data_IF_293397761627
#
_entry.id   IF_293397761627
#
_cell.length_a   1.000
_cell.length_b   1.000
_cell.length_c   1.000
_cell.angle_alpha   90.00
_cell.angle_beta   90.00
_cell.angle_gamma   90.00
#
_symmetry.space_group_name_H-M   'P 1'
#
loop_
_entity.id
_entity.type
_entity.pdbx_description
1 polymer ?
#
# COMPACT_ATOMS: atom_id res chain seq x y z
N UNK A 1 32.24 -24.71 28.37
CA UNK A 1 32.17 -26.28 28.08
C UNK A 1 31.83 -26.28 25.91
N UNK A 2 32.30 -26.06 25.58
CA UNK A 2 33.19 -27.06 24.71
C UNK A 2 31.95 -27.50 23.52
N UNK A 3 32.21 -27.46 22.12
CA UNK A 3 32.85 -27.73 21.33
C UNK A 3 32.70 -27.22 19.66
N UNK A 4 33.54 -26.63 19.22
CA UNK A 4 33.82 -26.35 17.49
C UNK A 4 33.77 -27.82 16.90
N UNK A 5 33.37 -28.15 15.79
CA UNK A 5 33.80 -28.87 14.90
C UNK A 5 34.18 -28.58 13.62
N UNK A 6 35.71 -28.60 13.21
CA UNK A 6 36.75 -27.88 12.09
C UNK A 6 36.39 -29.80 10.86
N UNK A 7 36.15 -29.42 9.77
CA UNK A 7 36.59 -30.25 8.65
C UNK A 7 35.65 -30.28 7.74
N UNK A 8 36.53 -30.46 6.13
CA UNK A 8 37.64 -30.58 5.69
C UNK A 8 37.55 -30.29 4.09
N UNK A 9 38.94 -29.64 3.61
CA UNK A 9 39.04 -29.33 2.60
C UNK A 9 39.38 -30.92 1.32
N UNK A 10 39.03 -30.69 0.42
CA UNK A 10 39.39 -31.80 -0.64
C UNK A 10 39.69 -31.48 -1.96
N UNK A 11 41.02 -31.37 -2.21
CA UNK A 11 41.12 -30.32 -3.94
C UNK A 11 41.29 -32.13 -4.28
N UNK A 12 41.54 -31.68 -5.97
CA UNK A 12 41.81 -32.69 -6.90
C UNK A 12 41.87 -32.61 -8.43
N UNK A 13 42.86 -31.59 -8.15
CA UNK A 13 43.77 -32.42 -9.71
C UNK A 13 42.99 -32.17 -10.89
N UNK A 14 43.44 -31.82 -12.17
CA UNK A 14 44.07 -31.32 -13.54
C UNK A 14 44.27 -32.68 -14.10
N UNK A 15 43.14 -32.87 -15.25
CA UNK A 15 43.66 -33.86 -16.62
C UNK A 15 43.51 -32.69 -17.79
N UNK A 16 44.51 -32.51 -18.34
CA UNK A 16 44.42 -31.80 -19.74
C UNK A 16 44.17 -33.34 -20.63
N UNK A 17 43.34 -33.14 -21.69
CA UNK A 17 43.45 -34.07 -23.07
C UNK A 17 42.52 -32.96 -23.88
N UNK A 18 44.16 -32.24 -25.07
CA UNK A 18 43.47 -32.14 -26.17
C UNK A 18 42.99 -33.15 -27.35
N UNK A 19 41.97 -32.39 -27.68
CA UNK A 19 41.32 -33.08 -29.18
C UNK A 19 40.46 -31.88 -29.88
N UNK A 20 41.69 -31.32 -31.37
CA UNK A 20 40.79 -30.84 -32.04
C UNK A 20 39.44 -31.88 -32.82
N UNK A 21 38.71 -30.89 -33.12
CA UNK A 21 37.42 -31.69 -33.86
C UNK A 21 36.81 -30.63 -34.93
N UNK A 22 37.03 -29.74 -35.86
CA UNK A 22 36.81 -29.09 -36.54
C UNK A 22 34.75 -29.43 -36.73
N UNK A 23 34.14 -28.68 -36.85
CA UNK A 23 32.80 -28.67 -36.98
C UNK A 23 31.78 -27.66 -37.54
N UNK A 24 31.87 -27.69 -38.84
CA UNK A 24 31.08 -26.53 -39.35
C UNK A 24 29.96 -25.92 -38.89
N UNK A 25 30.28 -24.58 -38.95
CA UNK A 25 29.25 -23.37 -38.15
C UNK A 25 28.23 -23.42 -39.64
N UNK A 26 27.12 -24.14 -38.78
CA UNK A 26 25.56 -24.02 -39.68
C UNK A 26 25.09 -22.42 -38.77
N UNK A 27 25.21 -21.09 -39.91
CA UNK A 27 24.06 -19.90 -39.58
C UNK A 27 23.06 -20.39 -39.79
N UNK A 28 21.98 -21.28 -38.37
CA UNK A 28 20.87 -20.88 -37.90
C UNK A 28 20.52 -19.62 -38.21
N UNK A 29 20.15 -18.46 -38.85
CA UNK A 29 19.88 -17.10 -38.20
C UNK A 29 17.84 -17.84 -37.72
N UNK A 30 17.97 -18.18 -36.16
CA UNK A 30 16.79 -18.00 -35.61
C UNK A 30 16.16 -17.24 -35.61
N UNK A 31 15.01 -17.17 -36.42
CA UNK A 31 14.16 -15.73 -36.31
C UNK A 31 13.11 -16.38 -35.07
N UNK A 32 14.25 -16.11 -33.56
CA UNK A 32 12.98 -15.93 -32.70
C UNK A 32 11.79 -15.11 -32.42
N UNK A 33 10.61 -15.39 -32.76
CA UNK A 33 9.77 -14.73 -32.75
C UNK A 33 9.68 -13.61 -31.43
N UNK A 34 9.19 -12.55 -31.96
CA UNK A 34 9.21 -11.46 -31.19
C UNK A 34 8.07 -11.54 -30.23
N UNK A 35 8.29 -11.72 -29.46
CA UNK A 35 7.35 -11.92 -28.04
C UNK A 35 6.70 -10.15 -28.05
N UNK A 36 5.70 -9.94 -28.51
CA UNK A 36 4.79 -8.83 -28.42
C UNK A 36 4.20 -9.11 -26.97
N UNK A 37 5.13 -8.69 -25.91
CA UNK A 37 4.78 -8.07 -24.78
C UNK A 37 3.48 -7.31 -24.62
N UNK A 38 2.60 -8.62 -24.74
CA UNK A 38 1.13 -8.19 -24.06
C UNK A 38 0.99 -7.22 -23.21
N UNK A 39 0.86 -5.68 -23.55
CA UNK A 39 0.31 -4.49 -22.70
C UNK A 39 -0.74 -5.52 -22.06
N UNK A 40 -0.47 -6.04 -20.60
CA UNK A 40 -1.29 -5.98 -19.88
C UNK A 40 -2.03 -4.54 -19.31
N UNK A 41 -3.36 -4.59 -19.93
CA UNK A 41 -4.18 -3.75 -19.46
C UNK A 41 -4.02 -3.33 -18.24
N UNK A 42 -3.72 -2.08 -17.70
CA UNK A 42 -3.39 -1.34 -16.28
C UNK A 42 -4.30 -1.32 -15.38
N UNK A 43 -5.43 -1.09 -16.22
CA UNK A 43 -7.00 -0.84 -14.90
C UNK A 43 -7.50 -2.55 -14.55
N UNK A 44 -6.86 -2.31 -12.80
CA UNK A 44 -6.69 -3.32 -11.73
C UNK A 44 -8.42 -3.06 -11.21
N UNK A 45 -9.01 -1.91 -11.59
CA UNK A 45 -10.10 -1.11 -10.96
C UNK A 45 -11.05 -1.39 -12.26
N UNK A 46 -12.38 -1.72 -12.71
CA UNK A 46 -13.56 -1.22 -13.47
C UNK A 46 -13.63 0.22 -12.69
N UNK A 47 -13.41 1.14 -14.13
CA UNK A 47 -13.68 2.84 -13.59
C UNK A 47 -14.93 2.88 -13.65
N UNK A 48 -15.88 2.01 -13.90
CA UNK A 48 -18.03 2.38 -13.24
C UNK A 48 -18.32 1.53 -11.72
N UNK A 49 -17.08 1.08 -11.18
CA UNK A 49 -17.10 0.45 -9.98
C UNK A 49 -16.99 1.52 -8.70
N UNK A 50 -17.67 2.43 -8.64
CA UNK A 50 -17.86 3.68 -7.16
C UNK A 50 -18.59 2.96 -6.44
N UNK A 51 -17.89 2.62 -5.16
CA UNK A 51 -18.45 2.43 -4.00
C UNK A 51 -18.86 3.62 -2.78
N UNK A 52 -20.49 3.46 -2.71
CA UNK A 52 -20.99 4.67 -2.19
C UNK A 52 -20.73 4.58 -1.03
N UNK A 53 -19.70 5.02 -0.52
CA UNK A 53 -18.79 5.25 0.82
C UNK A 53 -18.82 6.63 1.64
N UNK A 54 -19.53 7.71 0.97
CA UNK A 54 -19.98 8.77 1.14
C UNK A 54 -21.26 8.98 1.97
N UNK A 55 -21.97 8.33 1.24
CA UNK A 55 -23.51 7.80 1.90
C UNK A 55 -23.19 7.47 2.71
N UNK A 56 -22.58 6.05 2.99
CA UNK A 56 -22.46 5.11 4.48
C UNK A 56 -21.96 6.65 5.20
N UNK A 57 -21.06 7.20 4.93
CA UNK A 57 -20.26 8.43 6.13
C UNK A 57 -21.10 9.04 6.64
N UNK A 58 -22.61 9.73 5.88
CA UNK A 58 -23.36 10.26 5.85
C UNK A 58 -24.66 9.56 7.06
N UNK A 59 -24.90 8.35 6.63
CA UNK A 59 -25.62 7.91 7.33
C UNK A 59 -25.61 7.66 8.83
N UNK A 60 -24.12 6.97 8.80
CA UNK A 60 -23.37 6.72 10.73
C UNK A 60 -23.58 8.16 10.99
N UNK A 61 -23.13 9.38 10.33
CA UNK A 61 -23.31 11.08 11.05
C UNK A 61 -24.56 10.83 11.56
N UNK A 62 -25.55 10.84 10.67
CA UNK A 62 -26.85 10.83 10.89
C UNK A 62 -27.41 9.95 12.06
N UNK A 63 -27.05 8.79 12.09
CA UNK A 63 -27.47 8.23 13.05
C UNK A 63 -26.87 8.20 13.97
N UNK A 64 -25.87 8.85 14.45
CA UNK A 64 -25.13 9.21 15.28
C UNK A 64 -26.07 10.36 16.18
N UNK A 65 -25.99 11.28 15.30
CA UNK A 65 -26.62 12.83 15.50
C UNK A 65 -27.67 12.62 16.46
N UNK A 66 -28.88 11.51 15.69
CA UNK A 66 -30.16 11.29 16.62
C UNK A 66 -30.43 10.37 17.66
N UNK A 67 -29.12 9.95 18.73
CA UNK A 67 -29.38 9.63 19.39
C UNK A 67 -28.74 10.48 20.50
N UNK A 68 -29.84 11.09 21.54
CA UNK A 68 -29.78 12.37 22.61
C UNK A 68 -28.57 11.69 23.95
N UNK A 69 -28.32 10.45 24.04
CA UNK A 69 -28.50 9.86 25.23
C UNK A 69 -27.19 8.67 25.03
N UNK A 70 -26.03 9.36 23.75
CA UNK A 70 -25.04 8.59 23.85
C UNK A 70 -24.08 8.36 24.80
N UNK A 71 -23.63 7.11 25.18
CA UNK A 71 -22.85 6.46 26.50
C UNK A 71 -21.47 6.62 25.51
N UNK A 72 -20.72 6.98 26.14
CA UNK A 72 -18.71 7.00 26.15
C UNK A 72 -18.63 5.76 25.38
N UNK A 73 -19.15 4.47 25.23
CA UNK A 73 -18.79 3.77 24.14
C UNK A 73 -19.45 3.41 23.43
N UNK A 74 -20.65 4.50 22.74
CA UNK A 74 -21.45 4.32 21.57
C UNK A 74 -20.33 5.56 20.88
N UNK A 75 -20.08 6.62 21.65
CA UNK A 75 -19.32 7.64 21.09
C UNK A 75 -17.87 6.63 20.02
N UNK A 76 -17.18 6.15 21.40
CA UNK A 76 -16.22 5.32 21.09
C UNK A 76 -16.53 4.57 19.59
N UNK A 77 -17.34 3.63 18.94
CA UNK A 77 -17.56 2.85 18.48
C UNK A 77 -17.49 3.45 17.04
N UNK A 78 -18.60 4.72 17.38
CA UNK A 78 -18.91 5.44 15.86
C UNK A 78 -17.94 6.34 15.46
N UNK A 79 -17.17 6.66 16.22
CA UNK A 79 -15.94 7.39 15.69
C UNK A 79 -14.45 6.32 15.35
N UNK A 80 -14.55 5.16 15.66
CA UNK A 80 -14.11 3.87 14.91
C UNK A 80 -14.34 3.65 13.55
N UNK A 81 -16.01 3.71 13.40
CA UNK A 81 -16.44 3.04 12.16
C UNK A 81 -16.26 4.44 11.27
N UNK A 82 -16.50 5.55 11.60
CA UNK A 82 -15.83 6.66 10.85
C UNK A 82 -14.48 6.43 10.13
N UNK A 83 -13.69 5.99 11.64
CA UNK A 83 -12.28 5.89 10.93
C UNK A 83 -11.91 4.85 9.92
N UNK A 84 -12.80 3.96 10.54
CA UNK A 84 -12.30 2.43 9.21
C UNK A 84 -13.01 2.89 7.67
N UNK A 85 -14.13 3.57 7.44
CA UNK A 85 -14.58 4.02 6.75
C UNK A 85 -13.73 5.12 5.82
N UNK A 86 -13.19 5.89 6.57
CA UNK A 86 -12.17 7.19 5.82
C UNK A 86 -11.25 6.13 5.13
N UNK A 87 -10.05 5.10 6.41
CA UNK A 87 -9.32 4.12 5.92
C UNK A 87 -9.65 3.10 4.41
N UNK A 88 -10.94 3.13 4.10
CA UNK A 88 -11.42 1.69 3.28
C UNK A 88 -11.09 2.89 1.78
N UNK A 89 -11.70 4.49 1.47
CA UNK A 89 -11.80 5.78 0.78
C UNK A 89 -10.25 5.91 0.34
N UNK A 90 -9.55 6.06 1.59
CA UNK A 90 -8.30 6.26 1.35
C UNK A 90 -7.58 5.07 0.55
N UNK A 91 -7.32 3.84 0.80
CA UNK A 91 -7.60 2.53 0.16
C UNK A 91 -7.46 2.72 -1.42
N UNK A 92 -9.08 2.85 -1.83
CA UNK A 92 -9.46 2.83 -2.77
C UNK A 92 -8.66 4.02 -3.43
N UNK A 93 -8.48 4.99 -3.09
CA UNK A 93 -8.31 6.74 -3.72
C UNK A 93 -6.88 5.98 -3.91
N UNK A 94 -6.09 5.16 -3.37
CA UNK A 94 -4.28 4.93 -3.61
C UNK A 94 -4.72 4.28 -4.62
N UNK A 95 -5.13 2.87 -4.47
CA UNK A 95 -5.14 2.18 -5.35
C UNK A 95 -5.53 2.91 -6.88
N UNK A 96 -6.55 3.52 -7.42
CA UNK A 96 -6.67 4.33 -8.30
C UNK A 96 -5.97 5.34 -9.20
N UNK A 97 -5.15 5.77 -7.82
CA UNK A 97 -4.00 6.78 -8.00
C UNK A 97 -2.98 5.79 -8.62
N UNK A 98 -2.55 4.60 -7.68
CA UNK A 98 -1.52 3.74 -8.41
C UNK A 98 -1.79 3.44 -9.78
N UNK A 99 -2.81 3.13 -10.20
CA UNK A 99 -3.13 2.49 -11.47
C UNK A 99 -3.11 3.76 -12.56
N UNK A 100 -3.04 5.38 -12.20
CA UNK A 100 -3.04 6.37 -13.64
C UNK A 100 -1.73 6.58 -13.14
N UNK A 101 -0.69 6.15 -12.56
CA UNK A 101 0.68 6.41 -12.62
C UNK A 101 1.68 5.71 -13.47
N UNK A 102 2.72 6.29 -13.96
CA UNK A 102 3.71 5.71 -14.65
C UNK A 102 4.98 4.73 -13.85
N UNK A 103 5.37 3.81 -13.59
CA UNK A 103 5.67 2.83 -13.37
C UNK A 103 7.01 3.20 -12.07
N UNK A 104 7.63 4.45 -11.82
CA UNK A 104 8.50 5.58 -11.42
C UNK A 104 7.34 6.07 -10.28
N UNK A 105 6.88 6.54 -11.22
CA UNK A 105 5.67 7.51 -10.31
C UNK A 105 4.91 6.63 -9.20
N UNK A 106 4.23 5.59 -9.62
CA UNK A 106 3.81 4.34 -8.64
C UNK A 106 5.15 3.80 -7.26
N UNK A 107 6.50 3.39 -8.31
CA UNK A 107 7.01 3.64 -6.76
C UNK A 107 7.86 4.42 -6.00
N UNK A 108 7.59 5.87 -6.16
CA UNK A 108 7.59 6.97 -4.84
C UNK A 108 6.31 6.65 -4.61
N UNK A 109 5.29 6.64 -4.95
CA UNK A 109 3.56 6.83 -3.90
C UNK A 109 4.07 5.86 -3.41
N UNK A 110 4.40 4.27 -3.69
CA UNK A 110 4.48 3.04 -2.62
C UNK A 110 5.15 3.59 -1.54
N UNK A 111 6.08 4.31 -1.43
CA UNK A 111 6.89 4.67 -0.59
C UNK A 111 6.49 5.48 0.34
N UNK A 112 5.95 7.11 -0.09
CA UNK A 112 5.51 7.87 0.18
C UNK A 112 4.52 7.18 1.61
N UNK A 113 3.39 6.09 0.49
CA UNK A 113 2.33 5.98 1.49
C UNK A 113 3.17 4.66 2.40
N UNK A 114 4.16 4.11 2.51
CA UNK A 114 4.42 3.11 3.53
C UNK A 114 5.14 4.31 4.75
N UNK A 115 5.89 4.98 4.47
CA UNK A 115 6.43 6.19 5.45
C UNK A 115 5.64 6.92 6.34
N UNK A 116 4.28 7.07 5.47
CA UNK A 116 3.10 7.95 5.40
C UNK A 116 2.21 7.06 6.69
N UNK A 117 1.95 5.83 6.58
CA UNK A 117 0.99 4.73 7.42
C UNK A 117 1.98 4.42 8.35
N UNK A 118 3.50 4.77 8.70
CA UNK A 118 4.50 4.48 9.80
C UNK A 118 4.16 5.39 11.04
N UNK A 119 4.03 6.79 10.13
CA UNK A 119 3.95 7.90 11.06
C UNK A 119 2.93 8.23 11.53
N UNK A 120 1.84 7.85 10.89
CA UNK A 120 0.34 8.12 10.85
C UNK A 120 -0.15 7.83 12.85
N UNK A 121 0.53 6.47 13.05
CA UNK A 121 0.32 5.86 14.54
C UNK A 121 0.64 7.05 15.33
N UNK A 122 2.27 6.98 14.92
CA UNK A 122 2.94 7.92 15.60
C UNK A 122 2.31 9.37 16.56
N UNK A 123 2.10 9.93 15.20
CA UNK A 123 1.39 11.43 15.04
C UNK A 123 0.29 11.40 15.83
N UNK A 124 -0.78 10.59 15.74
CA UNK A 124 -2.05 10.39 16.47
C UNK A 124 -1.95 10.41 18.07
N UNK A 125 -1.06 9.57 18.18
CA UNK A 125 -0.66 9.11 19.57
C UNK A 125 -0.12 9.99 20.54
N UNK A 126 1.16 10.76 19.81
CA UNK A 126 1.43 12.27 20.07
C UNK A 126 0.64 13.81 20.45
N UNK A 127 -0.56 13.23 19.49
CA UNK A 127 -1.92 14.02 19.89
C UNK A 127 -2.64 14.42 21.25
N UNK A 128 -2.46 13.07 21.87
CA UNK A 128 -3.20 12.83 22.53
C UNK A 128 -2.69 13.66 23.70
N UNK A 129 -3.50 14.16 24.59
CA UNK A 129 -2.73 15.47 25.62
C UNK A 129 -3.32 14.64 27.03
N UNK A 130 -4.42 13.50 26.72
CA UNK A 130 -4.92 13.75 28.25
C UNK A 130 -4.35 12.00 29.03
N UNK A 131 -3.79 12.02 30.25
CA UNK A 131 -3.61 10.88 31.14
C UNK A 131 -4.44 9.61 30.81
N UNK A 132 -4.22 8.68 29.96
CA UNK A 132 -5.50 7.65 30.38
C UNK A 132 -7.08 8.21 30.21
N UNK A 133 -7.91 6.85 30.34
CA UNK A 133 -9.33 6.86 30.10
C UNK A 133 -10.09 7.21 29.01
N UNK A 134 -11.12 7.22 29.12
CA UNK A 134 -12.02 7.45 27.62
C UNK A 134 -11.41 8.61 26.93
N UNK A 135 -11.37 9.62 27.79
CA UNK A 135 -10.87 10.94 26.87
C UNK A 135 -9.60 11.18 26.27
N UNK A 136 -8.85 9.91 26.41
CA UNK A 136 -7.78 9.88 26.07
C UNK A 136 -7.68 8.96 24.50
N UNK A 137 -8.72 8.01 24.60
CA UNK A 137 -9.15 7.21 23.59
C UNK A 137 -10.01 8.17 22.26
N UNK A 138 -10.60 8.76 22.81
CA UNK A 138 -11.11 9.67 22.08
C UNK A 138 -10.37 10.84 20.82
N UNK A 139 -9.85 11.37 21.81
CA UNK A 139 -8.51 12.40 21.41
C UNK A 139 -7.67 11.66 20.12
N UNK A 140 -7.06 9.94 20.53
CA UNK A 140 -6.64 9.32 19.64
C UNK A 140 -7.10 9.57 18.02
N UNK A 141 -8.32 9.12 18.41
CA UNK A 141 -9.44 8.87 16.87
C UNK A 141 -9.89 9.82 16.82
N UNK A 142 -9.45 11.21 17.25
CA UNK A 142 -10.43 12.18 16.55
C UNK A 142 -8.83 12.65 15.78
N UNK A 143 -7.58 12.48 16.09
CA UNK A 143 -6.77 12.54 15.34
C UNK A 143 -6.11 11.71 14.17
N UNK A 144 -6.32 10.72 14.86
CA UNK A 144 -6.03 9.41 13.87
C UNK A 144 -6.60 9.76 12.14
N UNK A 145 -8.43 9.94 12.69
CA UNK A 145 -9.25 10.37 11.47
C UNK A 145 -8.54 11.73 10.45
N UNK A 146 -8.15 12.71 11.51
CA UNK A 146 -7.87 14.15 10.65
C UNK A 146 -6.77 13.98 9.95
N UNK A 147 -6.17 13.01 10.50
CA UNK A 147 -4.58 12.41 9.82
C UNK A 147 -4.88 11.75 8.66
N UNK A 148 -5.96 11.05 8.11
CA UNK A 148 -6.13 10.18 7.14
C UNK A 148 -7.10 11.49 6.26
N UNK A 149 -8.09 12.20 6.91
CA UNK A 149 -8.91 12.69 6.52
C UNK A 149 -8.01 14.00 5.05
N UNK A 150 -6.63 14.33 5.97
CA UNK A 150 -6.04 14.95 5.23
C UNK A 150 -5.19 14.31 3.98
N UNK A 151 -4.55 13.23 4.54
CA UNK A 151 -4.17 12.29 3.56
C UNK A 151 -5.09 11.98 2.26
N UNK A 152 -6.15 11.78 2.55
CA UNK A 152 -7.11 11.33 1.22
C UNK A 152 -7.14 12.75 0.41
N UNK A 153 -7.52 13.93 0.77
CA UNK A 153 -8.00 14.94 0.45
C UNK A 153 -6.15 15.37 -0.91
N UNK A 154 -5.16 14.68 -0.25
CA UNK A 154 -4.09 14.96 -1.07
C UNK A 154 -3.70 13.68 -2.34
N UNK A 155 -4.47 12.31 -1.53
CA UNK A 155 -4.11 11.56 -3.00
C UNK A 155 -5.51 12.25 -3.99
N UNK A 156 -6.87 12.10 -3.48
CA UNK A 156 -7.46 12.44 -4.24
C UNK A 156 -7.44 13.85 -5.41
N UNK A 157 -6.69 14.89 -4.53
CA UNK A 157 -6.36 15.71 -5.72
C UNK A 157 -5.05 15.44 -6.42
N UNK A 158 -4.35 14.53 -6.25
CA UNK A 158 -3.50 14.07 -7.36
C UNK A 158 -4.20 12.95 -8.41
N UNK A 159 -5.05 12.45 -7.80
CA UNK A 159 -5.85 11.54 -8.91
C UNK A 159 -6.84 12.32 -9.45
N UNK A 160 -6.94 13.89 -9.77
CA UNK A 160 -7.85 14.63 -10.30
C UNK A 160 -6.49 15.39 -11.52
N UNK A 161 -5.56 15.69 -11.06
CA UNK A 161 -4.46 16.03 -11.73
C UNK A 161 -4.03 14.86 -13.01
N UNK A 162 -4.01 13.91 -12.96
CA UNK A 162 -3.40 12.59 -13.30
C UNK A 162 -4.97 12.38 -14.55
N UNK A 163 -5.93 13.26 -14.47
CA UNK A 163 -7.48 12.68 -15.11
C UNK A 163 -7.60 14.04 -16.19
N UNK A 164 -6.58 14.85 -16.03
CA UNK A 164 -6.70 15.79 -16.59
C UNK A 164 -5.48 15.95 -18.03
N UNK A 165 -4.30 14.88 -17.55
CA UNK A 165 -3.48 14.90 -18.58
C UNK A 165 -3.95 13.88 -20.00
#
# INVERSE_FOLDING_TARGET
MTKCYFHKRSKFHAVACWLNLFVLISIGVSCAPKQEEKKVSAAVIPGDWKPFLEQVQEDLQEAFARDPNKSQQTLNRASQDIADLLDARLFITYVRLMDALDPLSRSNLFNEQKDWLAKRVENAQAAVTSKGGSLGTLEYSGAYRKITEERLAQLERRLAEQKKK
#
